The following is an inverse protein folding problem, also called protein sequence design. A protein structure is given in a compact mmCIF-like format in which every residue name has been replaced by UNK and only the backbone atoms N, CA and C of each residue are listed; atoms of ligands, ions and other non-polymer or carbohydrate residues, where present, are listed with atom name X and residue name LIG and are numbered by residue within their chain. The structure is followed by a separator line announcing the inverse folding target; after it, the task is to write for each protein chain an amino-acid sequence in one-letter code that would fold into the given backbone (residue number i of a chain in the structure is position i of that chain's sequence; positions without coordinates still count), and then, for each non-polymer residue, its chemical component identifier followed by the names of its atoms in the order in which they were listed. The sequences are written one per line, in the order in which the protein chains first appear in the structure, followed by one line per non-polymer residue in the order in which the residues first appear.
data_IF_355272719497
#
_entry.id   IF_355272719497
#
_cell.length_a   1.000
_cell.length_b   1.000
_cell.length_c   1.000
_cell.angle_alpha   90.00
_cell.angle_beta   90.00
_cell.angle_gamma   90.00
#
_symmetry.space_group_name_H-M   'P 1'
#
loop_
_entity.id
_entity.type
_entity.pdbx_description
1 polymer ?
#
# COMPACT_ATOMS: atom_id res chain seq x y z
N UNK A 1 -12.76 28.69 2.67
CA UNK A 1 -13.10 28.11 1.91
C UNK A 1 -12.86 26.21 2.39
N UNK A 2 -13.55 25.14 2.46
CA UNK A 2 -13.38 23.95 2.74
C UNK A 2 -13.31 23.18 1.32
N UNK A 3 -12.33 22.52 0.56
CA UNK A 3 -11.90 21.51 -0.52
C UNK A 3 -12.51 20.38 0.21
N UNK A 4 -13.42 19.75 -1.05
CA UNK A 4 -13.30 18.05 -0.98
C UNK A 4 -12.51 17.02 -0.84
N UNK A 5 -12.13 16.31 -0.52
CA UNK A 5 -11.06 15.08 -0.31
C UNK A 5 -10.89 14.81 -2.00
N UNK A 6 -9.97 14.54 -2.77
CA UNK A 6 -10.00 14.02 -3.84
C UNK A 6 -9.56 12.56 -3.41
N UNK A 7 -9.99 11.78 -4.41
CA UNK A 7 -9.62 10.24 -4.34
C UNK A 7 -9.01 9.54 -5.60
N UNK A 8 -9.51 9.95 -6.65
CA UNK A 8 -8.49 9.83 -7.75
C UNK A 8 -8.20 11.17 -8.40
N UNK A 9 -6.96 11.05 -9.10
CA UNK A 9 -6.14 11.73 -10.43
C UNK A 9 -5.87 11.08 -11.21
N UNK A 10 -5.62 12.09 -12.35
CA UNK A 10 -4.43 11.60 -13.37
C UNK A 10 -3.15 11.73 -12.94
N UNK A 11 -2.18 11.85 -13.47
CA UNK A 11 -0.57 12.30 -13.80
C UNK A 11 -0.25 13.32 -13.69
N UNK A 12 -1.30 14.24 -13.98
CA UNK A 12 -1.12 15.67 -14.65
C UNK A 12 -1.68 16.26 -13.50
N UNK A 13 -2.44 15.58 -12.35
CA UNK A 13 -3.09 16.35 -11.36
C UNK A 13 -4.42 16.53 -11.46
N UNK A 14 -4.93 16.54 -12.45
CA UNK A 14 -6.51 16.50 -12.12
C UNK A 14 -7.44 15.53 -11.74
N UNK A 15 -7.95 16.28 -10.80
CA UNK A 15 -9.25 15.31 -9.89
C UNK A 15 -10.18 14.79 -10.79
N UNK A 16 -10.30 13.19 -10.73
CA UNK A 16 -11.06 12.22 -11.49
C UNK A 16 -12.85 12.72 -10.43
N UNK A 17 -12.45 12.28 -9.26
CA UNK A 17 -13.41 12.46 -8.37
C UNK A 17 -13.20 12.60 -6.65
N UNK A 18 -13.91 13.11 -5.97
CA UNK A 18 -13.42 12.81 -4.39
C UNK A 18 -13.98 11.83 -3.54
N UNK A 19 -13.81 11.65 -2.56
CA UNK A 19 -14.10 10.78 -1.38
C UNK A 19 -15.60 10.60 -1.55
N UNK A 20 -16.08 11.41 -1.37
CA UNK A 20 -17.72 11.88 -1.37
C UNK A 20 -18.34 11.05 -2.40
N UNK A 21 -17.71 11.82 -3.40
CA UNK A 21 -18.32 10.65 -4.97
C UNK A 21 -18.74 9.50 -4.73
N UNK A 22 -17.20 8.58 -4.45
CA UNK A 22 -17.53 7.37 -4.38
C UNK A 22 -18.31 7.15 -3.12
N UNK A 23 -18.19 7.15 -2.24
CA UNK A 23 -18.94 6.94 -1.25
C UNK A 23 -20.69 7.22 -1.64
N UNK A 24 -20.99 8.39 -2.11
CA UNK A 24 -22.53 8.30 -2.89
C UNK A 24 -22.82 7.23 -3.94
N UNK A 25 -21.59 6.62 -4.75
CA UNK A 25 -22.08 5.81 -5.72
C UNK A 25 -21.95 4.54 -5.34
N UNK A 26 -21.51 3.71 -4.26
CA UNK A 26 -21.07 2.27 -3.78
C UNK A 26 -22.05 2.68 -2.49
N UNK A 27 -23.14 3.77 -1.69
CA UNK A 27 -23.61 3.69 -1.24
C UNK A 27 -25.06 2.98 -1.78
N UNK A 28 -25.27 3.76 -2.91
CA UNK A 28 -26.35 3.44 -4.16
C UNK A 28 -26.25 1.76 -4.43
N UNK A 29 -25.28 1.37 -4.72
CA UNK A 29 -24.84 0.04 -4.97
C UNK A 29 -25.15 -0.63 -4.02
N UNK A 30 -25.17 -0.53 -3.10
CA UNK A 30 -24.97 -1.24 -1.41
C UNK A 30 -25.02 -0.82 -0.25
N UNK A 31 -25.88 -0.52 0.68
CA UNK A 31 -26.10 -0.50 2.26
C UNK A 31 -25.08 -1.30 3.04
N UNK A 32 -24.60 -0.36 3.93
CA UNK A 32 -23.59 -1.38 5.07
C UNK A 32 -22.46 -2.28 4.30
N UNK A 33 -22.01 -1.33 3.09
CA UNK A 33 -20.63 -2.07 2.79
C UNK A 33 -20.88 -3.45 2.31
N UNK A 34 -22.06 -2.63 1.07
CA UNK A 34 -22.05 -4.15 0.18
C UNK A 34 -22.00 -3.78 -0.63
N UNK A 35 -21.22 -2.80 -1.59
CA UNK A 35 -21.04 -2.35 -2.82
C UNK A 35 -20.35 -3.20 -3.55
N UNK A 36 -19.61 -4.09 -3.09
CA UNK A 36 -18.64 -5.15 -3.47
C UNK A 36 -17.50 -3.89 -4.34
N UNK A 37 -17.63 -2.85 -4.04
CA UNK A 37 -16.51 -1.57 -3.87
C UNK A 37 -15.56 -1.83 -3.42
N UNK A 38 -14.52 -0.83 -3.39
CA UNK A 38 -12.95 -0.79 -2.63
C UNK A 38 -13.36 -0.12 -1.19
N UNK A 39 -14.10 1.12 -1.35
CA UNK A 39 -14.82 1.25 0.66
C UNK A 39 -15.11 -0.14 1.10
N UNK A 40 -16.55 -0.88 0.66
CA UNK A 40 -17.08 -2.28 1.16
C UNK A 40 -16.02 -2.98 1.30
N UNK A 41 -14.56 -3.12 0.27
CA UNK A 41 -13.95 -4.29 0.61
C UNK A 41 -12.69 -4.39 1.60
N UNK A 42 -12.49 -2.73 2.09
CA UNK A 42 -11.34 -2.68 2.65
C UNK A 42 -12.35 -2.95 4.14
N UNK A 43 -13.74 -2.08 4.58
CA UNK A 43 -14.55 -2.63 5.91
C UNK A 43 -14.36 -4.00 6.11
N UNK A 44 -14.96 -4.80 4.89
CA UNK A 44 -14.62 -6.37 5.00
C UNK A 44 -13.47 -6.80 5.55
N UNK A 45 -12.53 -6.53 4.76
CA UNK A 45 -11.56 -7.21 5.01
C UNK A 45 -10.41 -6.75 6.43
N UNK A 46 -10.54 -5.49 6.92
CA UNK A 46 -9.94 -5.05 8.34
C UNK A 46 -10.81 -4.60 9.38
N UNK A 47 -12.24 -4.62 8.78
CA UNK A 47 -13.47 -3.95 10.07
C UNK A 47 -13.71 -5.39 10.96
N UNK A 48 -13.58 -5.26 12.19
CA UNK A 48 -14.43 -5.78 13.20
C UNK A 48 -16.09 -5.95 12.50
N UNK A 49 -16.99 -7.39 12.76
CA UNK A 49 -18.13 -7.39 12.96
C UNK A 49 -19.70 -6.48 14.08
N UNK A 50 -19.85 -5.81 13.27
CA UNK A 50 -21.03 -4.93 14.39
C UNK A 50 -21.91 -5.98 14.77
N UNK A 51 -22.99 -5.34 16.02
CA UNK A 51 -23.88 -5.93 16.26
C UNK A 51 -24.86 -6.42 15.39
N UNK A 52 -25.22 -5.72 14.27
CA UNK A 52 -25.94 -5.84 13.49
C UNK A 52 -25.56 -7.14 12.15
N UNK A 53 -24.31 -7.66 12.04
CA UNK A 53 -23.65 -8.40 11.23
C UNK A 53 -23.05 -8.06 10.12
N UNK A 54 -22.78 -6.66 10.29
CA UNK A 54 -22.05 -6.21 9.21
C UNK A 54 -20.69 -5.10 9.27
N UNK A 55 -20.02 -4.78 8.72
CA UNK A 55 -18.91 -4.54 9.40
C UNK A 55 -18.76 -3.18 10.07
N UNK A 56 -18.54 -2.78 11.17
CA UNK A 56 -18.74 -1.44 12.01
C UNK A 56 -18.01 -0.28 10.94
N UNK A 57 -18.52 0.30 11.07
CA UNK A 57 -17.89 1.48 9.96
C UNK A 57 -16.76 2.15 10.51
N UNK A 58 -15.53 2.33 9.96
CA UNK A 58 -14.61 3.18 10.13
C UNK A 58 -14.78 4.55 10.71
N UNK A 59 -15.40 4.86 9.74
CA UNK A 59 -16.25 6.45 9.94
C UNK A 59 -17.40 6.91 9.50
N UNK A 60 -17.68 7.63 10.00
CA UNK A 60 -19.24 8.08 9.26
C UNK A 60 -18.73 9.10 8.24
N UNK A 61 -19.40 8.51 6.95
CA UNK A 61 -18.71 9.11 5.63
C UNK A 61 -19.58 10.05 5.24
N UNK A 62 -21.00 11.19 6.30
CA UNK A 62 -21.01 12.03 5.72
C UNK A 62 -20.77 13.29 6.65
N UNK A 63 -20.03 13.10 8.07
CA UNK A 63 -19.58 14.04 8.47
C UNK A 63 -18.44 13.89 8.28
N UNK A 64 -17.17 12.66 8.38
CA UNK A 64 -16.13 13.00 8.05
C UNK A 64 -15.46 12.30 9.78
N UNK A 65 -16.46 11.61 10.80
CA UNK A 65 -16.20 11.38 12.12
C UNK A 65 -15.56 9.91 11.65
N UNK A 66 -14.01 9.66 12.41
CA UNK A 66 -13.73 8.63 12.47
C UNK A 66 -13.93 7.53 14.03
N UNK A 67 -14.24 6.75 13.79
CA UNK A 67 -14.54 5.45 14.67
C UNK A 67 -12.83 5.05 15.09
N UNK A 68 -12.59 5.71 16.42
CA UNK A 68 -10.64 4.96 16.30
C UNK A 68 -10.50 3.89 17.14
N UNK A 69 -11.97 2.97 17.78
CA UNK A 69 -11.43 2.45 17.95
C UNK A 69 -11.53 1.20 16.48
N UNK A 70 -12.50 1.01 15.67
CA UNK A 70 -11.82 0.52 14.74
C UNK A 70 -10.44 1.00 13.63
N UNK A 71 -10.42 1.95 13.98
CA UNK A 71 -9.01 2.64 13.22
C UNK A 71 -7.97 1.76 13.91
N UNK A 72 -7.77 1.77 15.05
CA UNK A 72 -7.21 0.80 15.89
C UNK A 72 -6.90 -0.66 15.66
N UNK A 73 -8.03 -1.29 15.50
CA UNK A 73 -7.73 -2.39 15.19
C UNK A 73 -7.33 -3.00 13.40
N UNK A 74 -7.65 -1.76 12.58
CA UNK A 74 -6.89 -2.05 11.58
C UNK A 74 -5.03 -1.59 11.30
N UNK A 75 -4.57 -1.03 11.95
CA UNK A 75 -2.93 -0.88 12.40
C UNK A 75 -2.67 -2.26 12.20
N UNK A 76 -2.95 -3.62 12.90
CA UNK A 76 -2.44 -5.10 12.73
C UNK A 76 -2.56 -5.11 10.93
N UNK A 77 -3.02 -4.31 9.62
CA UNK A 77 -2.50 -4.83 8.67
C UNK A 77 -1.75 -3.54 8.18
N UNK A 78 -1.73 -2.64 9.10
CA UNK A 78 -0.34 -1.47 8.39
C UNK A 78 1.10 -2.05 8.29
N UNK A 79 1.67 -2.18 7.09
CA UNK A 79 2.99 -3.15 7.13
C UNK A 79 4.00 -1.76 7.22
N UNK A 80 4.08 -0.61 7.46
CA UNK A 80 4.80 0.38 8.13
C UNK A 80 4.53 0.37 9.39
N UNK A 81 3.95 -0.05 9.87
CA UNK A 81 3.68 0.48 11.81
C UNK A 81 4.23 -1.57 12.21
N UNK A 82 3.65 -2.29 11.27
CA UNK A 82 4.08 -3.99 11.52
C UNK A 82 5.98 -4.18 11.41
N UNK A 83 6.94 -3.17 10.04
CA UNK A 83 7.75 -3.19 10.09
C UNK A 83 8.52 -2.58 11.74
N UNK A 84 8.02 -1.59 11.51
CA UNK A 84 8.55 -0.71 12.73
C UNK A 84 8.58 -0.92 13.81
N UNK A 85 7.25 -1.54 14.50
CA UNK A 85 7.23 -2.30 15.56
C UNK A 85 8.17 -3.76 15.63
N UNK A 86 8.65 -4.35 14.94
CA UNK A 86 9.48 -5.77 15.05
C UNK A 86 10.57 -5.67 14.03
N UNK A 87 11.17 -5.04 13.23
CA UNK A 87 12.34 -4.46 12.95
C UNK A 87 13.84 -4.98 13.21
N UNK A 88 13.78 -5.35 14.76
CA UNK A 88 14.12 -5.83 16.05
C UNK A 88 14.87 -7.24 14.84
N UNK A 89 13.79 -8.36 14.96
CA UNK A 89 13.70 -9.22 14.69
C UNK A 89 13.97 -10.03 13.50
N UNK A 90 12.81 -8.70 12.70
CA UNK A 90 12.68 -8.89 11.05
C UNK A 90 13.66 -8.36 10.16
N UNK A 91 14.24 -7.40 10.83
CA UNK A 91 15.51 -6.85 9.64
C UNK A 91 15.97 -7.76 9.25
N UNK A 92 17.11 -8.49 10.43
CA UNK A 92 18.32 -9.32 9.95
C UNK A 92 17.51 -10.54 8.82
N UNK A 93 16.28 -10.46 8.74
CA UNK A 93 15.30 -11.70 7.51
C UNK A 93 15.17 -11.11 6.06
N UNK A 94 14.69 -9.54 6.54
CA UNK A 94 14.55 -8.91 5.00
C UNK A 94 15.25 -8.02 4.96
N UNK A 95 16.77 -7.53 5.26
CA UNK A 95 17.71 -7.11 5.11
C UNK A 95 17.79 -7.42 3.33
N UNK A 96 17.74 -6.01 2.45
CA UNK A 96 18.26 -6.41 0.77
C UNK A 96 17.06 -6.78 0.16
N UNK A 97 15.83 -7.20 0.60
CA UNK A 97 14.53 -7.91 0.21
C UNK A 97 13.41 -7.28 0.28
N UNK A 98 13.42 -6.16 0.30
CA UNK A 98 12.13 -5.30 0.16
C UNK A 98 12.44 -4.38 -1.14
N UNK A 99 11.32 -4.60 -1.72
CA UNK A 99 11.11 -3.79 -3.23
C UNK A 99 10.10 -3.35 -3.53
N UNK A 100 9.71 -1.49 -3.28
CA UNK A 100 8.63 -1.09 -3.07
C UNK A 100 9.00 -0.17 -4.39
N UNK A 101 7.81 -0.06 -5.33
CA UNK A 101 7.30 0.75 -7.00
C UNK A 101 6.53 1.33 -6.55
N UNK A 102 6.16 2.45 -6.80
CA UNK A 102 4.95 3.21 -6.79
C UNK A 102 5.18 4.79 -7.55
N UNK A 103 3.97 5.26 -8.51
CA UNK A 103 4.08 6.63 -9.00
C UNK A 103 3.99 7.18 -8.17
N UNK A 104 4.77 8.63 -8.23
CA UNK A 104 4.80 9.87 -7.27
C UNK A 104 3.12 10.56 -7.65
N UNK A 105 2.73 10.55 -8.81
CA UNK A 105 1.47 10.17 -9.11
C UNK A 105 0.32 9.77 -9.31
N UNK A 106 0.76 8.49 -8.61
CA UNK A 106 -0.37 7.45 -8.04
C UNK A 106 -1.66 8.17 -8.29
N UNK A 107 -2.75 7.47 -8.93
CA UNK A 107 -4.24 7.45 -9.15
C UNK A 107 -4.74 7.72 -7.96
N UNK A 108 -4.73 7.15 -6.82
CA UNK A 108 -5.09 6.86 -5.33
C UNK A 108 -4.72 7.52 -4.39
N UNK A 109 -3.46 8.00 -5.13
CA UNK A 109 -2.87 8.54 -3.53
C UNK A 109 -1.88 7.83 -2.99
N UNK A 110 -1.76 6.30 -3.47
CA UNK A 110 -1.39 5.53 -2.19
C UNK A 110 0.27 5.70 -2.28
N UNK A 111 0.99 6.97 -3.13
CA UNK A 111 2.12 7.23 -3.03
C UNK A 111 2.60 7.82 -1.45
N UNK A 112 1.44 8.51 -1.11
CA UNK A 112 2.02 8.89 0.41
C UNK A 112 1.57 7.91 1.72
N UNK A 113 1.66 6.88 1.07
CA UNK A 113 1.54 5.61 2.60
C UNK A 113 3.00 4.97 2.37
N UNK A 114 3.38 5.16 1.12
CA UNK A 114 4.79 4.99 0.51
C UNK A 114 5.55 5.45 1.08
N UNK A 115 5.80 7.02 1.09
CA UNK A 115 6.76 8.06 1.62
C UNK A 115 6.93 7.77 3.09
N UNK A 116 5.52 7.45 3.79
CA UNK A 116 6.15 7.26 5.43
C UNK A 116 6.63 5.89 5.48
N UNK A 117 6.11 4.73 4.69
CA UNK A 117 7.06 3.65 4.78
C UNK A 117 8.68 4.00 4.37
N UNK A 118 9.40 4.79 3.16
CA UNK A 118 10.29 4.60 3.02
C UNK A 118 11.21 5.45 3.83
N UNK A 119 10.46 6.80 4.41
CA UNK A 119 11.02 7.36 6.04
C UNK A 119 11.63 6.22 6.74
N UNK A 120 10.55 5.63 7.16
CA UNK A 120 10.97 4.91 8.26
C UNK A 120 12.03 3.87 7.52
N UNK A 121 11.99 2.96 6.36
CA UNK A 121 13.00 1.87 6.21
C UNK A 121 14.55 2.50 6.14
N UNK A 122 14.27 4.32 5.36
CA UNK A 122 15.39 4.54 5.66
C UNK A 122 16.33 5.26 7.04
N UNK A 123 15.48 5.05 8.00
CA UNK A 123 15.90 4.99 9.51
C UNK A 123 16.45 4.17 10.17
N UNK A 124 16.48 3.23 9.63
CA UNK A 124 16.92 1.64 10.12
C UNK A 124 18.29 1.60 10.28
N UNK A 125 18.78 1.16 11.20
CA UNK A 125 20.36 0.63 11.28
C UNK A 125 20.96 -0.52 11.67
N UNK A 126 20.20 -1.37 12.07
CA UNK A 126 20.82 -2.29 13.16
C UNK A 126 19.24 -3.55 12.83
N UNK A 127 19.87 -4.27 11.51
CA UNK A 127 20.49 -3.54 9.92
C UNK A 127 19.36 -2.58 9.27
N UNK A 128 20.39 -1.77 8.82
CA UNK A 128 19.95 -0.80 7.70
C UNK A 128 18.93 -1.79 6.73
N UNK A 129 17.79 -1.45 6.31
CA UNK A 129 17.11 -1.95 5.20
C UNK A 129 17.27 -2.63 3.99
N UNK A 130 19.01 -1.72 3.39
CA UNK A 130 19.27 -2.20 2.03
C UNK A 130 18.90 -2.89 1.06
N UNK A 131 17.12 -2.37 0.90
CA UNK A 131 16.28 -2.23 -0.14
C UNK A 131 16.19 -1.09 -1.12
N UNK A 132 14.79 -1.51 -2.00
CA UNK A 132 14.92 -0.67 -2.79
C UNK A 132 13.54 0.18 -2.62
N UNK A 133 13.25 1.37 -2.84
CA UNK A 133 12.08 2.16 -2.76
C UNK A 133 12.20 3.15 -3.95
N UNK A 134 11.27 3.39 -5.33
CA UNK A 134 11.68 4.15 -6.01
C UNK A 134 9.88 4.86 -6.47
N UNK A 135 9.81 5.91 -7.20
CA UNK A 135 8.83 6.80 -7.37
C UNK A 135 9.15 6.55 -9.07
N UNK A 136 8.18 6.54 -9.73
CA UNK A 136 7.91 6.91 -11.20
C UNK A 136 7.89 8.20 -11.50
N UNK A 137 8.33 9.10 -12.22
CA UNK A 137 8.15 10.48 -12.30
C UNK A 137 7.05 10.77 -13.22
N UNK A 138 5.64 11.18 -12.84
CA UNK A 138 4.68 11.02 -13.55
C UNK A 138 3.90 10.08 -13.75
N UNK A 139 4.00 8.71 -13.16
CA UNK A 139 3.40 7.58 -13.12
C UNK A 139 2.06 7.29 -12.24
N UNK A 140 1.13 6.68 -13.20
CA UNK A 140 -0.02 6.46 -12.34
C UNK A 140 -0.23 5.19 -11.22
N UNK A 141 -1.13 4.85 -10.69
CA UNK A 141 -1.39 3.55 -10.70
C UNK A 141 -0.75 2.37 -11.20
N UNK A 142 -0.21 1.24 -10.53
CA UNK A 142 0.35 -0.09 -10.97
C UNK A 142 1.74 0.49 -11.73
N UNK A 143 2.49 1.20 -11.33
CA UNK A 143 3.64 1.55 -11.78
C UNK A 143 4.50 0.84 -11.58
N UNK A 144 5.22 0.08 -11.81
CA UNK A 144 6.81 -0.79 -11.78
C UNK A 144 7.62 -1.05 -12.38
N UNK A 145 8.73 -1.59 -12.69
CA UNK A 145 9.27 -2.46 -13.42
C UNK A 145 8.59 -3.15 -14.32
N UNK A 146 8.47 -3.39 -15.89
CA UNK A 146 8.05 -3.85 -16.53
C UNK A 146 8.46 -5.42 -17.00
N UNK A 147 8.26 -6.32 -17.48
CA UNK A 147 8.32 -7.70 -18.05
C UNK A 147 9.78 -7.80 -18.05
N UNK A 148 10.28 -7.07 -18.76
CA UNK A 148 11.62 -7.24 -19.37
C UNK A 148 12.87 -6.63 -18.34
N UNK A 149 12.63 -5.92 -17.53
CA UNK A 149 13.12 -5.11 -16.55
C UNK A 149 13.36 -6.15 -14.94
N UNK A 150 12.26 -6.26 -14.63
CA UNK A 150 11.93 -7.30 -13.47
C UNK A 150 12.72 -8.55 -13.71
N UNK A 151 12.70 -9.31 -14.77
CA UNK A 151 13.06 -10.51 -15.05
C UNK A 151 14.61 -9.85 -15.05
N UNK A 152 15.21 -9.04 -15.49
CA UNK A 152 16.64 -8.36 -14.91
C UNK A 152 16.92 -8.76 -13.50
N UNK A 153 15.72 -7.99 -12.84
CA UNK A 153 16.08 -7.95 -11.28
C UNK A 153 16.07 -9.13 -10.62
N UNK A 154 14.83 -10.04 -10.94
CA UNK A 154 15.10 -11.54 -10.34
C UNK A 154 16.68 -12.33 -10.61
N UNK A 155 16.72 -12.29 -12.19
CA UNK A 155 17.74 -12.66 -12.07
C UNK A 155 19.43 -12.46 -11.08
N UNK A 156 19.63 -10.82 -11.18
CA UNK A 156 20.32 -10.19 -10.08
C UNK A 156 20.34 -10.34 -8.83
N UNK A 157 18.98 -10.31 -8.68
CA UNK A 157 18.52 -11.12 -7.29
C UNK A 157 19.13 -12.12 -6.93
N UNK A 158 18.82 -13.21 -8.02
CA UNK A 158 18.77 -14.80 -7.71
C UNK A 158 20.35 -15.26 -7.62
N UNK A 159 21.19 -14.49 -8.95
CA UNK A 159 22.59 -14.92 -8.84
C UNK A 159 23.15 -14.47 -7.55
N UNK A 160 23.02 -12.97 -7.51
CA UNK A 160 23.43 -12.67 -5.84
C UNK A 160 23.49 -13.53 -4.50
N UNK A 161 22.25 -14.22 -4.68
CA UNK A 161 22.16 -14.82 -3.63
C UNK A 161 21.49 -16.06 -3.61
N UNK A 162 22.55 -17.08 -5.08
CA UNK A 162 22.58 -18.71 -4.95
C UNK A 162 23.04 -19.12 -3.66
N UNK A 163 22.76 -20.05 -3.62
CA UNK A 163 23.79 -21.29 -2.20
C UNK A 163 24.88 -21.66 -3.11
N UNK A 164 25.77 -21.60 -1.97
CA UNK A 164 27.45 -22.18 -2.14
C UNK A 164 26.69 -23.29 -3.18
N UNK A 165 27.23 -23.72 -4.59
CA UNK A 165 27.67 -25.04 -5.15
C UNK A 165 26.46 -24.69 -6.66
N UNK A 166 25.17 -24.13 -6.41
CA UNK A 166 24.66 -23.65 -7.43
C UNK A 166 24.97 -23.38 -9.16
N UNK A 167 24.85 -24.06 -9.55
CA UNK A 167 24.95 -23.22 -11.29
C UNK A 167 24.13 -21.98 -11.73
N UNK A 168 24.64 -20.88 -11.17
CA UNK A 168 24.36 -19.78 -11.62
C UNK A 168 23.71 -20.02 -13.10
N UNK A 169 24.50 -19.98 -14.27
CA UNK A 169 24.70 -20.14 -15.50
C UNK A 169 23.31 -20.70 -16.41
N UNK A 170 22.69 -21.24 -15.49
CA UNK A 170 21.46 -21.87 -15.98
C UNK A 170 20.14 -20.47 -15.55
N UNK A 171 20.58 -19.90 -15.24
CA UNK A 171 19.35 -18.45 -15.31
C UNK A 171 19.67 -17.43 -15.82
N UNK A 172 20.76 -17.73 -17.09
CA UNK A 172 21.37 -16.59 -17.83
C UNK A 172 19.94 -16.77 -19.32
N UNK A 173 18.43 -16.42 -19.22
CA UNK A 173 18.05 -16.41 -20.14
C UNK A 173 18.38 -15.08 -20.78
#
# INVERSE_FOLDING_TARGET
IQAERPEARDPDGQVWHTVRDSYYYEWTLGDKHRSGGQWAIWEAAYTPIGEDGYPKPLWDWKTGKIDHEVAEQWKKFDLRDYLENNWSWLGPKLAGKLHVYVGDMDTFYLNNAVVLLEKFLESTKDPYYAGVVKYGDRRPHCWGPNSAELYQLFKEHIVKNAPAGEDTSLWNY
#
